data_IF_111403435726
#
_entry.id   IF_111403435726
#
_cell.length_a   1.000
_cell.length_b   1.000
_cell.length_c   1.000
_cell.angle_alpha   90.00
_cell.angle_beta   90.00
_cell.angle_gamma   90.00
#
_symmetry.space_group_name_H-M   'P 1'
#
loop_
_entity.id
_entity.type
_entity.pdbx_description
1 polymer ?
#
# COMPACT_ATOMS: atom_id res chain seq x y z
N UNK A 1 4.83 -26.52 3.63
CA UNK A 1 4.01 -25.06 4.18
C UNK A 1 2.54 -26.28 3.73
N UNK A 2 2.03 -25.49 4.94
CA UNK A 2 0.61 -26.25 5.48
C UNK A 2 -0.41 -26.07 4.37
N UNK A 3 -0.27 -24.71 2.99
CA UNK A 3 -1.54 -24.68 2.85
C UNK A 3 -1.05 -25.11 0.88
N UNK A 4 0.02 -26.22 0.82
CA UNK A 4 0.14 -27.15 -0.31
C UNK A 4 -0.57 -28.57 -0.25
N UNK A 5 -1.44 -28.35 -0.56
CA UNK A 5 -2.34 -29.53 -0.27
C UNK A 5 -2.08 -31.30 -1.24
N UNK A 6 -1.43 -30.87 -2.41
CA UNK A 6 -1.24 -31.69 -2.88
C UNK A 6 0.30 -31.73 -3.92
N UNK A 7 1.10 -32.61 -4.44
CA UNK A 7 1.74 -32.67 -5.48
C UNK A 7 1.86 -32.10 -6.78
N UNK A 8 0.07 -32.21 -6.91
CA UNK A 8 -0.40 -31.65 -8.33
C UNK A 8 -0.47 -30.72 -8.58
N UNK A 9 -0.66 -29.94 -7.32
CA UNK A 9 -0.91 -27.99 -7.27
C UNK A 9 0.81 -27.58 -7.90
N UNK A 10 1.73 -28.74 -7.92
CA UNK A 10 2.90 -27.76 -8.83
C UNK A 10 2.72 -27.93 -9.97
N UNK A 11 2.33 -28.72 -11.26
CA UNK A 11 1.94 -28.69 -12.46
C UNK A 11 1.52 -27.64 -13.17
N UNK A 12 0.45 -26.85 -12.49
CA UNK A 12 0.06 -25.60 -12.58
C UNK A 12 0.91 -24.38 -11.48
N UNK A 13 1.79 -24.45 -11.17
CA UNK A 13 2.41 -23.54 -10.68
C UNK A 13 2.92 -22.88 -11.93
N UNK A 14 2.66 -21.64 -12.67
CA UNK A 14 3.13 -20.72 -13.52
C UNK A 14 4.46 -20.62 -13.16
N UNK A 15 5.61 -21.37 -13.99
CA UNK A 15 7.20 -20.98 -13.93
C UNK A 15 7.29 -19.25 -14.39
N UNK A 16 6.44 -18.67 -14.41
CA UNK A 16 6.61 -17.02 -14.63
C UNK A 16 6.97 -16.01 -13.13
N UNK A 17 8.00 -15.12 -13.82
CA UNK A 17 7.87 -14.04 -12.56
C UNK A 17 6.67 -13.93 -12.15
N UNK A 18 5.85 -13.74 -10.89
CA UNK A 18 4.86 -13.12 -10.79
C UNK A 18 3.76 -14.55 -10.66
N UNK A 19 2.54 -13.73 -9.41
CA UNK A 19 1.64 -14.37 -9.30
C UNK A 19 0.91 -14.90 -10.34
N UNK A 20 0.26 -16.41 -10.00
CA UNK A 20 -0.10 -16.44 -11.80
C UNK A 20 -1.36 -16.27 -12.72
N UNK A 21 -1.12 -15.16 -13.50
CA UNK A 21 -2.33 -14.45 -13.97
C UNK A 21 -3.69 -14.93 -14.15
N UNK A 22 -4.45 -14.13 -13.80
CA UNK A 22 -6.29 -14.64 -13.91
C UNK A 22 -7.30 -15.06 -12.60
N UNK A 23 -8.22 -15.13 -12.96
CA UNK A 23 -9.00 -15.30 -12.26
C UNK A 23 -8.91 -17.26 -11.66
N UNK A 24 -8.15 -17.21 -10.13
CA UNK A 24 -8.27 -19.05 -9.96
C UNK A 24 -9.53 -19.46 -9.21
N UNK A 25 -9.97 -20.64 -9.41
CA UNK A 25 -10.41 -21.40 -8.24
C UNK A 25 -9.89 -21.52 -6.98
N UNK A 26 -11.12 -21.29 -5.98
CA UNK A 26 -10.52 -21.94 -4.42
C UNK A 26 -9.55 -20.77 -4.16
N UNK A 27 -8.82 -21.18 -3.01
CA UNK A 27 -8.04 -19.66 -2.28
C UNK A 27 -6.78 -19.74 -3.37
N UNK A 28 -6.49 -18.17 -3.42
CA UNK A 28 -5.14 -17.69 -3.72
C UNK A 28 -4.26 -17.10 -2.56
N UNK A 29 -2.98 -16.95 -2.35
CA UNK A 29 -2.65 -16.46 -1.96
C UNK A 29 -1.72 -14.86 -2.59
N UNK A 30 -2.12 -13.65 -2.47
CA UNK A 30 -2.18 -12.38 -2.54
C UNK A 30 -0.56 -11.64 -2.52
N UNK A 31 -0.62 -11.71 -0.97
CA UNK A 31 0.95 -11.58 -0.56
C UNK A 31 1.27 -12.39 0.65
N UNK A 32 2.86 -12.53 0.42
CA UNK A 32 3.56 -13.41 1.30
C UNK A 32 4.49 -12.31 1.78
N UNK A 33 4.17 -12.05 3.50
CA UNK A 33 4.95 -11.04 4.38
C UNK A 33 6.06 -12.07 5.19
N UNK A 34 7.82 -12.27 4.42
CA UNK A 34 8.12 -13.21 5.13
C UNK A 34 9.09 -12.81 6.63
N UNK A 35 9.15 -12.71 7.22
CA UNK A 35 9.41 -12.18 8.34
C UNK A 35 10.74 -13.23 8.85
N UNK A 36 11.47 -12.70 9.27
CA UNK A 36 12.99 -13.37 9.88
C UNK A 36 14.07 -12.40 10.20
N UNK A 37 15.07 -12.58 10.82
CA UNK A 37 16.17 -11.63 10.71
C UNK A 37 16.81 -11.51 9.88
N UNK A 38 17.42 -10.47 9.98
CA UNK A 38 18.07 -9.71 8.17
C UNK A 38 19.15 -9.82 8.44
N UNK A 39 20.04 -10.90 7.57
CA UNK A 39 21.20 -11.25 6.91
C UNK A 39 21.72 -10.73 5.74
N UNK A 40 22.74 -9.85 5.67
CA UNK A 40 23.44 -9.67 4.40
C UNK A 40 23.63 -10.56 3.59
N UNK A 41 24.54 -11.79 4.13
CA UNK A 41 24.91 -12.88 3.06
C UNK A 41 24.27 -13.46 2.56
N UNK A 42 22.93 -13.75 2.79
CA UNK A 42 21.21 -14.17 2.67
C UNK A 42 20.92 -13.63 1.34
N UNK A 43 21.07 -11.79 1.23
CA UNK A 43 20.48 -11.40 -0.11
C UNK A 43 21.68 -11.42 -1.29
N UNK A 44 20.46 -12.07 -2.37
CA UNK A 44 21.12 -12.22 -3.88
C UNK A 44 21.39 -10.51 -4.69
N UNK A 45 22.70 -10.62 -5.25
CA UNK A 45 23.60 -9.30 -5.58
C UNK A 45 22.70 -7.87 -5.98
N UNK A 46 21.52 -8.55 -6.62
CA UNK A 46 20.33 -7.38 -7.44
C UNK A 46 19.20 -7.00 -6.70
N UNK A 47 19.51 -7.64 -5.58
CA UNK A 47 18.12 -7.44 -4.07
C UNK A 47 19.38 -6.32 -3.62
N UNK A 48 20.60 -6.57 -3.22
CA UNK A 48 21.34 -5.77 -2.40
C UNK A 48 21.54 -4.41 -3.49
N UNK A 49 21.63 -4.66 -4.55
CA UNK A 49 21.47 -3.22 -5.50
C UNK A 49 20.07 -2.29 -5.60
N UNK A 50 19.06 -3.18 -5.55
CA UNK A 50 17.71 -2.98 -5.06
C UNK A 50 17.32 -1.90 -3.96
N UNK A 51 17.76 -2.84 -3.43
CA UNK A 51 17.54 -2.36 -1.95
C UNK A 51 18.09 -0.37 -1.64
N UNK A 52 19.55 -0.60 -2.23
CA UNK A 52 20.07 0.82 -1.88
C UNK A 52 19.75 2.26 -2.87
N UNK A 53 19.00 1.61 -4.22
CA UNK A 53 18.74 2.56 -5.19
C UNK A 53 17.13 3.03 -4.79
N UNK A 54 16.59 2.33 -4.78
CA UNK A 54 14.72 2.08 -5.04
C UNK A 54 14.16 2.21 -3.51
N UNK A 55 14.53 1.26 -2.79
CA UNK A 55 13.25 0.63 -1.49
C UNK A 55 12.95 2.58 -0.65
N UNK A 56 14.00 3.19 -0.94
CA UNK A 56 14.25 4.60 0.40
C UNK A 56 13.33 5.85 -0.46
N UNK A 57 13.44 5.76 -1.60
CA UNK A 57 13.11 6.69 -2.60
C UNK A 57 11.27 7.07 -2.04
N UNK A 58 11.01 8.11 -1.18
CA UNK A 58 9.62 7.99 -1.42
C UNK A 58 9.28 9.20 -2.16
N UNK A 59 8.16 9.74 -2.63
CA UNK A 59 7.46 10.98 -3.14
C UNK A 59 7.70 11.92 -1.96
N UNK A 60 7.82 13.38 -2.05
CA UNK A 60 6.66 14.46 -1.28
C UNK A 60 5.66 14.02 -0.35
N UNK A 61 4.80 14.83 0.25
CA UNK A 61 3.57 14.50 0.87
C UNK A 61 2.87 15.34 -0.01
N UNK A 62 2.79 16.21 -0.85
CA UNK A 62 2.73 17.50 -1.41
C UNK A 62 1.84 16.79 -3.04
N UNK A 63 3.10 15.81 -3.25
CA UNK A 63 2.71 15.00 -4.63
C UNK A 63 2.21 14.07 -4.51
N UNK A 64 1.75 13.62 -3.05
CA UNK A 64 0.74 12.51 -3.17
C UNK A 64 -0.59 13.08 -2.31
N UNK A 65 -1.05 14.76 -2.73
CA UNK A 65 -2.10 14.92 -2.25
C UNK A 65 -2.90 15.28 -3.98
N UNK A 66 -4.36 14.80 -3.27
CA UNK A 66 -4.92 15.15 -4.87
C UNK A 66 -5.03 16.54 -5.33
N UNK A 67 -5.42 17.93 -4.06
CA UNK A 67 -4.82 18.85 -4.18
C UNK A 67 -3.59 19.68 -3.87
N UNK A 68 -2.78 19.79 -4.29
CA UNK A 68 -1.36 20.25 -3.47
C UNK A 68 -1.72 21.80 -3.01
N UNK A 69 -2.76 22.43 -2.95
CA UNK A 69 -3.16 23.52 -2.01
C UNK A 69 -3.84 23.00 -0.92
N UNK A 70 -3.85 21.88 -0.14
CA UNK A 70 -4.25 21.87 1.23
C UNK A 70 -3.44 21.34 1.83
N UNK A 71 -2.55 21.39 1.47
CA UNK A 71 -0.89 21.21 2.10
C UNK A 71 -0.83 22.17 3.39
N UNK A 72 -1.52 23.44 3.10
CA UNK A 72 -1.06 24.34 4.18
C UNK A 72 -2.19 24.85 5.34
N UNK A 73 -3.55 23.42 4.58
CA UNK A 73 -4.44 23.76 6.04
C UNK A 73 -4.06 22.47 6.85
N UNK A 74 -3.23 21.46 6.32
CA UNK A 74 -3.04 20.59 7.52
C UNK A 74 -2.63 20.79 8.61
N UNK A 75 -3.11 20.08 10.06
CA UNK A 75 -2.14 20.29 11.01
C UNK A 75 -1.35 19.58 11.25
N UNK A 76 -0.25 20.00 12.19
CA UNK A 76 0.85 19.07 12.46
C UNK A 76 0.65 17.45 12.65
N UNK A 77 -0.21 17.19 13.28
CA UNK A 77 -0.54 15.93 13.79
C UNK A 77 -1.10 15.13 11.91
N UNK A 78 -1.51 15.71 11.47
CA UNK A 78 -2.13 14.47 10.08
C UNK A 78 -1.12 15.16 9.53
N UNK A 79 0.01 15.99 9.36
CA UNK A 79 1.33 16.00 8.42
C UNK A 79 1.78 14.66 8.66
N UNK A 80 2.45 14.51 10.59
CA UNK A 80 2.71 13.38 10.95
C UNK A 80 2.28 11.87 10.51
N UNK A 81 1.27 11.74 10.52
CA UNK A 81 0.37 10.23 9.88
C UNK A 81 0.45 10.19 8.68
N UNK A 82 0.45 11.20 7.68
CA UNK A 82 0.84 11.51 6.54
C UNK A 82 1.89 10.89 5.89
N UNK A 83 2.81 11.20 6.68
CA UNK A 83 4.27 10.97 6.50
C UNK A 83 4.66 9.58 6.67
N UNK A 84 3.96 8.87 8.08
CA UNK A 84 4.02 7.36 8.19
C UNK A 84 3.54 6.77 6.90
N UNK A 85 2.31 7.46 6.72
CA UNK A 85 1.35 6.81 5.33
C UNK A 85 2.69 7.05 4.01
N UNK A 86 3.01 7.46 3.71
CA UNK A 86 3.87 7.85 2.67
C UNK A 86 4.74 6.76 2.38
N UNK A 87 5.66 6.47 3.56
CA UNK A 87 6.61 5.44 3.69
C UNK A 87 6.19 3.61 4.03
N UNK A 88 4.62 4.11 3.84
CA UNK A 88 4.64 2.72 3.67
C UNK A 88 5.23 1.51 2.14
N UNK A 89 5.08 0.31 2.70
CA UNK A 89 5.42 0.00 1.11
C UNK A 89 4.56 -0.42 0.21
N UNK A 90 5.01 -0.23 -0.48
CA UNK A 90 4.05 -0.42 -2.27
C UNK A 90 4.38 -1.48 -3.08
N UNK A 91 4.04 -2.19 -3.81
CA UNK A 91 4.51 -3.34 -5.16
C UNK A 91 5.10 -2.43 -5.89
N UNK A 92 6.79 -2.94 -6.11
CA UNK A 92 7.74 -2.22 -6.87
C UNK A 92 8.07 -0.94 -6.47
N UNK A 93 7.38 -0.16 -4.75
CA UNK A 93 7.90 1.30 -4.79
C UNK A 93 7.06 2.06 -5.38
N UNK A 94 5.26 1.75 -6.03
CA UNK A 94 5.01 2.35 -6.85
C UNK A 94 4.31 3.67 -6.33
N UNK A 95 3.59 3.69 -4.86
CA UNK A 95 3.24 4.87 -4.12
C UNK A 95 1.75 5.28 -4.83
N UNK A 96 0.70 4.37 -4.94
CA UNK A 96 -0.20 4.76 -5.76
C UNK A 96 -1.23 5.31 -5.30
N UNK A 97 -1.14 5.71 -4.07
CA UNK A 97 -1.94 6.14 -3.23
C UNK A 97 -2.46 7.78 -3.45
N UNK A 98 -3.15 8.57 -2.97
CA UNK A 98 -3.37 10.02 -3.25
C UNK A 98 -4.17 9.98 -2.11
N UNK A 99 -4.11 11.07 -1.35
CA UNK A 99 -4.58 11.91 0.23
C UNK A 99 -5.50 12.87 -0.40
N UNK A 100 -6.72 13.04 -0.19
CA UNK A 100 -7.69 14.28 -0.12
C UNK A 100 -8.17 14.49 1.29
N UNK A 101 -8.81 15.40 1.16
CA UNK A 101 -9.89 16.16 2.05
C UNK A 101 -10.94 16.32 2.04
N UNK A 102 -11.92 16.11 3.06
CA UNK A 102 -13.52 17.05 3.00
C UNK A 102 -12.91 18.64 3.00
N UNK A 103 -14.02 19.60 3.28
CA UNK A 103 -13.75 20.98 2.99
C UNK A 103 -13.14 21.10 4.90
N UNK A 104 -13.66 20.51 5.71
CA UNK A 104 -12.92 20.98 7.82
C UNK A 104 -11.55 20.11 7.50
N UNK A 105 -11.46 19.14 6.61
CA UNK A 105 -10.01 18.81 6.75
C UNK A 105 -10.12 17.76 8.38
N UNK A 106 -11.10 17.36 8.67
CA UNK A 106 -11.51 16.25 9.02
C UNK A 106 -11.92 14.91 9.05
N UNK A 107 -11.93 14.79 7.04
CA UNK A 107 -11.91 13.42 6.92
C UNK A 107 -10.42 13.12 5.80
N UNK A 108 -10.19 12.47 6.24
CA UNK A 108 -9.05 11.43 5.34
C UNK A 108 -9.63 10.77 4.33
N UNK A 109 -9.30 11.01 3.02
CA UNK A 109 -9.55 10.16 1.52
C UNK A 109 -8.22 9.33 1.73
N UNK A 110 -8.38 8.22 1.42
CA UNK A 110 -6.77 7.27 0.85
C UNK A 110 -7.11 6.34 -0.24
N UNK A 111 -7.12 6.81 -1.17
CA UNK A 111 -7.41 5.75 -2.72
C UNK A 111 -6.37 5.88 -3.79
N UNK A 112 -6.76 4.91 -4.76
CA UNK A 112 -5.80 5.27 -6.00
C UNK A 112 -6.51 6.42 -7.07
N UNK A 113 -5.68 6.84 -7.24
CA UNK A 113 -6.17 8.31 -8.66
C UNK A 113 -7.45 7.65 -9.81
N UNK A 114 -8.22 8.28 -9.60
CA UNK A 114 -9.44 8.18 -10.70
C UNK A 114 -9.14 7.67 -12.16
N UNK A 115 -9.07 6.26 -12.79
CA UNK A 115 -8.45 5.57 -14.07
C UNK A 115 -7.06 5.06 -14.22
N UNK A 116 -6.62 5.10 -12.62
CA UNK A 116 -5.05 4.15 -12.54
C UNK A 116 -5.25 2.92 -13.24
N UNK A 117 -4.20 2.51 -14.31
CA UNK A 117 -4.08 1.22 -14.81
C UNK A 117 -2.81 0.44 -14.35
N UNK A 118 -3.29 -0.37 -13.60
CA UNK A 118 -1.99 -1.70 -13.10
C UNK A 118 -1.21 -1.99 -14.33
N UNK A 119 -0.04 -1.87 -13.99
CA UNK A 119 0.88 -2.51 -15.20
C UNK A 119 1.26 -4.14 -15.07
N UNK A 120 1.51 -3.96 -13.99
CA UNK A 120 1.84 -5.59 -13.08
C UNK A 120 1.31 -6.32 -12.17
N UNK A 121 0.58 -4.92 -11.21
CA UNK A 121 0.14 -5.57 -10.00
C UNK A 121 -1.37 -5.38 -10.14
N UNK A 122 -1.51 -6.98 -10.09
CA UNK A 122 -3.40 -6.97 -10.17
C UNK A 122 -3.67 -6.41 -9.08
N UNK A 123 -3.17 -6.12 -8.10
CA UNK A 123 -3.98 -5.97 -6.46
C UNK A 123 -3.42 -4.74 -5.85
N UNK A 124 -3.61 -3.45 -6.81
CA UNK A 124 -3.15 -2.38 -6.11
C UNK A 124 -3.76 -2.05 -4.98
N UNK A 125 -5.42 -2.38 -4.55
CA UNK A 125 -5.53 -1.49 -3.53
C UNK A 125 -5.13 -2.59 -2.27
N UNK A 126 -4.42 -3.45 -2.60
CA UNK A 126 -3.61 -4.06 -1.57
C UNK A 126 -2.61 -2.86 -0.68
N UNK A 127 -2.07 -2.16 -1.81
CA UNK A 127 -1.07 -1.07 -1.05
C UNK A 127 -1.60 -0.02 -0.42
N UNK A 128 -2.94 0.61 -0.94
CA UNK A 128 -3.59 1.40 -0.49
C UNK A 128 -4.06 1.11 1.02
N UNK A 129 -4.60 -0.26 0.98
CA UNK A 129 -4.92 -0.52 2.68
C UNK A 129 -3.78 -0.54 3.48
N UNK A 130 -2.26 -1.07 3.20
CA UNK A 130 -1.14 -0.70 3.60
C UNK A 130 -0.93 0.71 4.13
N UNK A 131 -1.09 1.60 2.96
CA UNK A 131 -1.28 2.89 3.55
C UNK A 131 -1.76 3.48 4.29
N UNK A 132 -3.02 3.35 4.21
CA UNK A 132 -4.04 3.77 4.65
C UNK A 132 -4.21 3.17 6.48
N UNK A 133 -3.17 2.05 6.58
CA UNK A 133 -3.09 1.65 7.66
C UNK A 133 -2.20 1.87 8.48
N UNK A 134 -0.96 2.65 7.78
CA UNK A 134 -0.27 3.57 8.36
C UNK A 134 -0.43 4.84 9.07
N UNK A 135 -1.45 5.62 7.99
CA UNK A 135 -2.15 6.82 8.41
C UNK A 135 -3.18 6.66 9.78
N UNK A 136 -4.10 5.35 9.58
CA UNK A 136 -4.46 5.38 11.15
C UNK A 136 -4.06 5.28 11.90
N UNK A 137 -2.85 4.55 12.17
CA UNK A 137 -1.96 4.15 12.77
C UNK A 137 -1.09 5.30 13.48
N UNK A 138 -0.85 6.21 12.74
CA UNK A 138 -0.51 7.50 12.86
C UNK A 138 -0.74 8.37 13.67
N UNK A 139 -2.67 8.33 13.13
CA UNK A 139 -3.42 9.38 13.92
C UNK A 139 -4.08 8.64 15.26
N UNK A 140 -3.48 7.33 15.66
CA UNK A 140 -3.88 6.90 17.32
C UNK A 140 -2.85 7.01 18.12
N UNK A 141 -1.53 7.39 17.53
CA UNK A 141 0.00 7.58 17.91
C UNK A 141 -0.37 8.76 18.22
N UNK A 142 -0.97 9.66 17.65
CA UNK A 142 -1.15 11.45 18.17
C UNK A 142 -2.47 11.27 18.91
N UNK A 143 -2.79 10.89 19.60
CA UNK A 143 -4.40 10.54 20.38
C UNK A 143 -5.48 10.89 19.47
N UNK A 144 -6.36 10.50 18.50
CA UNK A 144 -7.43 10.29 18.41
C UNK A 144 -7.05 9.11 18.29
N UNK A 145 -8.81 9.10 18.09
CA UNK A 145 -10.03 7.68 18.34
C UNK A 145 -10.70 7.61 16.26
N UNK A 146 -10.00 7.47 15.01
CA UNK A 146 -10.04 7.68 14.30
C UNK A 146 -11.60 6.64 13.70
N UNK A 147 -12.00 7.00 12.95
CA UNK A 147 -13.61 6.22 12.50
C UNK A 147 -12.85 5.69 10.91
N UNK A 148 -13.20 4.44 10.71
CA UNK A 148 -12.39 4.47 9.59
C UNK A 148 -13.32 3.15 8.48
N UNK A 149 -13.98 3.91 7.08
CA UNK A 149 -14.69 3.12 6.51
C UNK A 149 -13.93 3.07 5.52
N UNK A 150 -14.85 1.66 4.47
CA UNK A 150 -14.25 1.25 3.53
C UNK A 150 -14.93 1.13 2.13
N UNK A 151 -14.80 2.29 1.31
CA UNK A 151 -16.30 1.26 -0.22
C UNK A 151 -15.51 1.63 -1.77
N UNK A 152 -16.28 0.73 -2.14
CA UNK A 152 -15.74 0.77 -3.56
C UNK A 152 -16.08 1.86 -4.69
N UNK A 153 -15.45 2.19 -5.09
CA UNK A 153 -15.96 3.48 -6.41
C UNK A 153 -14.84 2.93 -7.49
N UNK A 154 -15.56 2.35 -8.22
CA UNK A 154 -15.52 1.87 -9.42
C UNK A 154 -14.11 0.92 -9.90
N UNK A 155 -13.94 -0.16 -8.34
CA UNK A 155 -13.11 -1.25 -8.37
C UNK A 155 -11.34 -0.16 -7.80
N UNK A 156 -11.80 0.66 -7.28
CA UNK A 156 -10.73 1.09 -6.42
C UNK A 156 -11.76 1.26 -4.84
N UNK A 157 -10.39 0.48 -3.92
CA UNK A 157 -10.91 0.59 -2.61
C UNK A 157 -10.50 2.22 -2.37
N UNK A 158 -11.76 3.12 -1.47
CA UNK A 158 -11.48 4.35 -0.91
C UNK A 158 -11.91 4.17 0.73
N UNK A 159 -10.76 4.55 1.21
CA UNK A 159 -10.44 4.19 2.88
C UNK A 159 -10.93 5.70 3.15
N UNK A 160 -12.15 5.93 4.20
CA UNK A 160 -12.15 7.29 4.42
C UNK A 160 -11.64 7.25 5.95
N UNK A 161 -11.31 8.10 6.58
CA UNK A 161 -10.57 8.25 7.94
C UNK A 161 -11.33 9.46 8.36
N UNK A 162 -11.98 9.50 9.69
CA UNK A 162 -12.27 10.25 10.00
C UNK A 162 -11.82 11.07 11.36
N UNK A 163 -11.51 12.44 11.91
CA UNK A 163 -10.68 12.59 13.18
C UNK A 163 -11.56 13.73 13.71
#
# INVERSE_FOLDING_TARGET
MPHLRSTDDFKEANMGYGYSKGITKGRRAICITPIGYYDDSGLRLMDRMTKKKFSFKRKKIEELLENQNDYKNLSEDVLYALDLGRKAPSAANAQMWRFAFEDDFKTITIAMPVGYKHFKWEHPNVDIGICASHVWLGLIDKGYDPQVTVRDDSGRAVWRIGI
#
